data_IF_934050702069
#
_entry.id   IF_934050702069
#
_cell.length_a   1.000
_cell.length_b   1.000
_cell.length_c   1.000
_cell.angle_alpha   90.00
_cell.angle_beta   90.00
_cell.angle_gamma   90.00
#
_symmetry.space_group_name_H-M   'P 1'
#
loop_
_entity.id
_entity.type
_entity.pdbx_description
1 polymer ?
#
# COMPACT_ATOMS: atom_id res chain seq x y z
N UNK A 1 36.61 44.97 -12.94
CA UNK A 1 36.41 43.69 -12.92
C UNK A 1 35.16 43.38 -11.99
N UNK A 2 34.26 42.18 -13.07
CA UNK A 2 33.26 42.03 -13.38
C UNK A 2 32.67 41.17 -12.30
N UNK A 3 31.34 41.25 -12.13
CA UNK A 3 31.03 40.20 -10.90
C UNK A 3 30.30 38.95 -11.66
N UNK A 4 30.71 38.14 -11.95
CA UNK A 4 30.24 36.47 -12.68
C UNK A 4 30.16 35.30 -12.31
N UNK A 5 29.49 35.69 -10.60
CA UNK A 5 29.52 34.53 -9.78
C UNK A 5 27.59 35.05 -9.27
N UNK A 6 26.79 35.06 -9.85
CA UNK A 6 25.64 35.12 -9.56
C UNK A 6 24.71 34.08 -10.29
N UNK A 7 25.31 33.70 -10.92
CA UNK A 7 24.46 32.11 -12.00
C UNK A 7 24.33 31.19 -11.40
N UNK A 8 25.24 30.71 -10.55
CA UNK A 8 25.27 29.10 -10.16
C UNK A 8 25.02 28.97 -8.67
N UNK A 9 24.23 30.08 -7.89
CA UNK A 9 23.45 29.13 -6.97
C UNK A 9 22.10 29.16 -7.19
N UNK A 10 21.83 29.91 -8.27
CA UNK A 10 20.29 29.47 -8.30
C UNK A 10 19.90 28.43 -9.18
N UNK A 11 20.93 27.95 -9.68
CA UNK A 11 20.36 26.47 -10.42
C UNK A 11 20.23 25.39 -9.64
N UNK A 12 21.54 25.37 -8.35
CA UNK A 12 21.95 24.10 -7.37
C UNK A 12 20.39 24.17 -6.57
N UNK A 13 19.78 25.20 -6.03
CA UNK A 13 18.72 25.03 -5.08
C UNK A 13 17.47 24.41 -6.24
N UNK A 14 17.49 25.19 -7.10
CA UNK A 14 16.36 24.35 -7.95
C UNK A 14 16.08 22.82 -8.09
N UNK A 15 17.64 22.30 -8.53
CA UNK A 15 17.43 21.23 -8.33
C UNK A 15 17.64 20.18 -7.45
N UNK A 16 17.81 20.76 -6.05
CA UNK A 16 17.70 20.29 -4.62
C UNK A 16 16.42 20.38 -4.83
N UNK A 17 15.39 21.43 -4.53
CA UNK A 17 13.89 20.85 -4.36
C UNK A 17 13.20 19.80 -5.46
N UNK A 18 13.85 20.09 -6.69
CA UNK A 18 13.68 18.99 -7.42
C UNK A 18 13.76 17.37 -7.26
N UNK A 19 14.81 17.47 -6.39
CA UNK A 19 15.11 15.75 -6.55
C UNK A 19 14.42 15.26 -4.82
N UNK A 20 14.07 16.66 -4.12
CA UNK A 20 13.53 16.31 -2.86
C UNK A 20 11.96 16.02 -3.33
N UNK A 21 11.37 16.40 -4.28
CA UNK A 21 9.96 16.35 -4.66
C UNK A 21 10.01 14.87 -4.79
N UNK A 22 11.00 14.45 -5.80
CA UNK A 22 11.13 13.30 -6.38
C UNK A 22 11.15 11.98 -5.53
N UNK A 23 11.86 12.11 -4.46
CA UNK A 23 12.05 11.34 -3.38
C UNK A 23 10.85 11.11 -2.65
N UNK A 24 9.94 12.14 -2.30
CA UNK A 24 8.97 12.69 -2.03
C UNK A 24 7.68 11.64 -2.65
N UNK A 25 7.92 11.75 -3.76
CA UNK A 25 6.79 10.84 -4.55
C UNK A 25 6.82 9.45 -4.42
N UNK A 26 8.43 9.38 -4.42
CA UNK A 26 8.61 7.68 -4.27
C UNK A 26 8.43 7.23 -3.05
N UNK A 27 8.40 7.97 -1.74
CA UNK A 27 8.09 7.79 -0.77
C UNK A 27 6.92 7.33 -0.63
N UNK A 28 6.05 8.96 -0.49
CA UNK A 28 4.74 8.21 -0.73
C UNK A 28 4.13 6.94 -1.56
N UNK A 29 4.64 6.58 -2.60
CA UNK A 29 4.30 5.72 -3.34
C UNK A 29 4.55 3.98 -2.39
N UNK A 30 5.71 4.45 -2.24
CA UNK A 30 6.47 3.24 -1.07
C UNK A 30 5.37 3.05 0.05
N UNK A 31 5.01 4.23 0.46
CA UNK A 31 3.94 3.99 1.90
C UNK A 31 2.95 3.39 1.24
N UNK A 32 2.22 3.68 0.33
CA UNK A 32 0.86 3.68 0.01
C UNK A 32 0.75 1.98 -0.39
N UNK A 33 2.15 1.62 -1.02
CA UNK A 33 1.94 0.33 -1.28
C UNK A 33 2.06 -0.67 0.65
N UNK A 34 2.50 -0.06 1.30
CA UNK A 34 2.71 -0.39 2.55
C UNK A 34 1.81 -0.56 3.88
N UNK A 35 0.85 0.14 3.18
CA UNK A 35 -0.66 0.05 3.40
C UNK A 35 -1.66 -1.00 3.00
N UNK A 36 -0.69 -1.71 1.90
CA UNK A 36 -1.51 -2.86 1.29
C UNK A 36 -1.90 -4.21 1.86
N UNK A 37 -2.92 -4.63 1.85
CA UNK A 37 -2.61 -6.25 2.71
C UNK A 37 -1.58 -6.98 2.09
N UNK A 38 -0.47 -7.61 3.60
CA UNK A 38 0.07 -8.42 3.56
C UNK A 38 1.84 -7.34 2.94
N UNK A 39 1.87 -6.37 3.32
CA UNK A 39 3.06 -5.91 3.35
C UNK A 39 3.69 -5.67 4.61
N UNK A 40 4.64 -6.09 4.91
CA UNK A 40 5.46 -6.65 6.05
C UNK A 40 5.32 -5.39 7.19
N UNK A 41 5.42 -5.56 8.54
CA UNK A 41 5.74 -4.56 9.61
C UNK A 41 6.53 -3.52 8.91
N UNK A 42 8.01 -4.74 8.98
CA UNK A 42 9.18 -3.56 9.23
C UNK A 42 9.22 -2.82 7.61
N UNK A 43 8.55 -2.82 7.04
CA UNK A 43 8.48 -2.15 5.27
C UNK A 43 7.69 -0.74 6.04
N UNK A 44 6.28 -0.09 6.80
CA UNK A 44 5.70 0.21 7.30
C UNK A 44 6.53 1.18 8.05
N UNK A 45 7.39 0.60 8.95
CA UNK A 45 7.92 1.25 10.20
C UNK A 45 9.51 2.00 9.09
N UNK A 46 10.08 1.30 7.95
CA UNK A 46 11.20 1.97 7.35
C UNK A 46 10.59 3.06 6.59
N UNK A 47 9.04 2.94 5.93
CA UNK A 47 8.56 4.61 5.07
C UNK A 47 8.41 5.40 6.13
N UNK A 48 7.50 4.85 7.07
CA UNK A 48 7.33 5.99 8.42
C UNK A 48 9.05 6.75 8.72
N UNK A 49 10.10 6.25 8.79
CA UNK A 49 11.13 7.14 9.23
C UNK A 49 11.72 7.44 7.83
N UNK A 50 11.90 7.04 7.07
CA UNK A 50 12.21 7.42 5.77
C UNK A 50 11.45 8.96 5.49
N UNK A 51 9.55 8.97 5.52
CA UNK A 51 9.10 9.93 5.31
C UNK A 51 8.75 11.14 6.89
N UNK A 52 9.65 10.94 7.21
CA UNK A 52 10.06 11.85 8.81
C UNK A 52 11.39 12.31 8.51
N UNK A 53 12.21 11.98 8.12
CA UNK A 53 13.30 12.59 7.31
C UNK A 53 13.47 13.29 6.34
N UNK A 54 12.27 13.24 5.23
CA UNK A 54 12.13 13.82 3.93
C UNK A 54 11.26 15.13 4.18
N UNK A 55 10.58 15.28 5.97
CA UNK A 55 9.95 16.11 6.19
C UNK A 55 10.73 17.32 6.84
N UNK A 56 11.80 16.81 7.43
CA UNK A 56 12.44 17.33 8.34
C UNK A 56 13.51 18.67 7.09
N UNK A 57 14.28 17.48 5.89
CA UNK A 57 14.88 17.88 5.21
C UNK A 57 13.90 19.03 4.54
N UNK A 58 12.91 19.10 3.93
CA UNK A 58 11.80 19.84 3.52
C UNK A 58 11.69 21.05 3.90
N UNK A 59 11.61 20.93 6.15
CA UNK A 59 10.96 21.95 6.56
C UNK A 59 12.61 22.69 6.78
N UNK A 60 13.84 22.18 6.88
CA UNK A 60 15.23 23.21 6.42
C UNK A 60 15.20 23.87 5.19
N UNK A 61 14.88 23.41 4.26
CA UNK A 61 14.68 23.71 2.63
C UNK A 61 14.15 24.95 2.87
N UNK A 62 12.98 24.96 3.35
CA UNK A 62 11.99 25.72 3.12
C UNK A 62 12.30 27.43 4.58
N UNK A 63 13.24 27.07 5.33
CA UNK A 63 14.01 27.75 6.76
C UNK A 63 15.24 28.54 5.65
N UNK A 64 15.66 27.83 4.64
CA UNK A 64 17.17 28.23 3.56
C UNK A 64 16.45 28.96 3.35
N UNK A 65 15.74 28.88 2.39
CA UNK A 65 15.02 29.23 1.40
C UNK A 65 14.56 30.99 2.05
N UNK A 66 13.45 30.74 3.09
CA UNK A 66 12.67 32.06 3.52
C UNK A 66 13.90 32.98 4.07
N UNK A 67 15.16 32.59 4.39
CA UNK A 67 15.98 33.96 5.09
C UNK A 67 16.83 33.99 3.55
N UNK A 68 16.92 33.22 2.67
CA UNK A 68 17.84 33.58 1.33
C UNK A 68 16.56 34.91 0.41
N UNK A 69 15.55 34.47 0.47
CA UNK A 69 14.96 34.84 -1.44
C UNK A 69 13.17 35.20 -0.44
N UNK A 70 13.13 36.52 0.16
CA UNK A 70 12.28 36.97 0.52
C UNK A 70 10.69 36.79 -0.21
N UNK A 71 10.72 36.17 -1.22
CA UNK A 71 9.52 36.11 -2.05
C UNK A 71 8.84 35.05 -2.23
N UNK A 72 7.71 34.70 -2.14
CA UNK A 72 6.97 33.86 -2.46
C UNK A 72 6.97 32.89 -3.67
N UNK A 73 7.65 31.83 -3.44
CA UNK A 73 7.71 30.84 -4.71
C UNK A 73 6.71 29.87 -4.86
N UNK A 74 5.91 29.14 -5.83
CA UNK A 74 4.73 28.42 -5.87
C UNK A 74 4.96 27.11 -6.09
N UNK A 75 6.66 27.09 -6.42
CA UNK A 75 7.09 25.51 -6.28
C UNK A 75 7.69 24.94 -5.28
N UNK A 76 7.42 25.71 -3.91
CA UNK A 76 7.34 25.57 -2.75
C UNK A 76 6.25 24.62 -2.42
N UNK A 77 5.37 24.92 -3.17
CA UNK A 77 3.91 24.18 -2.68
C UNK A 77 3.88 22.48 -2.94
N UNK A 78 4.77 22.08 -4.38
CA UNK A 78 4.84 20.80 -4.55
C UNK A 78 4.87 19.50 -3.87
N UNK A 79 5.71 19.59 -2.39
CA UNK A 79 6.26 18.49 -1.86
C UNK A 79 4.52 18.59 -0.96
N UNK A 80 4.06 20.04 0.04
CA UNK A 80 2.63 19.65 0.25
C UNK A 80 1.71 18.99 -0.45
N UNK A 81 0.99 19.46 -1.36
CA UNK A 81 0.68 19.12 -2.89
C UNK A 81 0.82 17.50 -2.54
N UNK A 82 1.79 17.08 -2.74
CA UNK A 82 2.22 15.18 -2.95
C UNK A 82 1.59 14.49 -1.93
N UNK A 83 2.53 15.06 -0.67
CA UNK A 83 1.67 14.92 0.57
C UNK A 83 0.19 14.55 0.70
N UNK A 84 -0.24 15.99 0.55
CA UNK A 84 -1.72 15.69 0.93
C UNK A 84 -2.41 14.85 -0.22
N UNK A 85 -2.13 14.62 -1.34
CA UNK A 85 -2.89 13.67 -2.43
C UNK A 85 -2.91 12.31 -2.20
N UNK A 86 -1.44 12.21 -1.39
CA UNK A 86 -1.04 10.64 -0.69
C UNK A 86 -1.57 10.34 -0.17
N UNK A 87 -1.82 11.37 1.39
CA UNK A 87 -3.25 11.27 2.42
C UNK A 87 -4.57 10.46 1.56
N UNK A 88 -5.28 11.34 0.85
CA UNK A 88 -6.14 11.68 -0.05
C UNK A 88 -6.30 10.12 -0.09
N UNK A 89 -5.12 9.48 -1.53
CA UNK A 89 -5.36 8.19 -1.85
C UNK A 89 -4.95 7.23 -0.64
N UNK A 90 -4.93 7.16 0.72
CA UNK A 90 -4.88 6.49 1.50
C UNK A 90 -5.90 6.42 1.82
N UNK A 91 -6.65 7.49 2.67
CA UNK A 91 -8.33 7.95 3.37
C UNK A 91 -9.42 6.50 2.25
N UNK A 92 -8.91 7.02 0.89
CA UNK A 92 -10.12 6.55 0.12
C UNK A 92 -10.28 5.25 -0.25
N UNK A 93 -8.65 4.37 0.11
CA UNK A 93 -8.60 3.04 0.09
C UNK A 93 -8.41 2.62 -1.61
N UNK A 94 -7.97 3.72 -2.08
CA UNK A 94 -7.86 3.54 -3.86
C UNK A 94 -6.35 2.45 -3.76
N UNK A 95 -5.31 2.62 -3.13
CA UNK A 95 -4.12 1.02 -3.16
C UNK A 95 -4.95 0.13 -2.90
N UNK A 96 -5.81 -0.08 -1.44
CA UNK A 96 -6.38 -1.56 -1.58
C UNK A 96 -7.53 -2.08 -2.45
N UNK A 97 -8.40 -0.96 -3.86
CA UNK A 97 -8.37 -1.58 -4.64
C UNK A 97 -8.30 -1.46 -5.70
N UNK A 98 -6.91 -0.91 -5.71
CA UNK A 98 -6.10 -1.08 -6.99
C UNK A 98 -5.62 -2.47 -6.99
N UNK A 99 -4.89 -2.63 -6.01
CA UNK A 99 -4.60 -4.47 -5.58
C UNK A 99 -5.46 -4.85 -5.41
N UNK A 100 -6.81 -5.17 -5.25
CA UNK A 100 -7.67 -6.11 -5.48
C UNK A 100 -8.13 -6.73 -7.06
N UNK A 101 -8.26 -5.15 -7.79
CA UNK A 101 -8.15 -5.31 -9.19
C UNK A 101 -7.42 -6.42 -9.58
N UNK A 102 -5.95 -5.81 -9.32
CA UNK A 102 -4.84 -6.93 -9.51
C UNK A 102 -5.42 -8.17 -9.39
N UNK A 103 -5.69 -8.63 -8.02
CA UNK A 103 -5.45 -9.97 -7.46
C UNK A 103 -7.01 -10.74 -7.66
N UNK A 104 -8.14 -10.20 -7.79
CA UNK A 104 -9.27 -10.83 -7.90
C UNK A 104 -8.78 -11.81 -8.74
N UNK A 105 -8.64 -11.66 -10.17
CA UNK A 105 -8.91 -12.33 -11.29
C UNK A 105 -8.54 -13.72 -10.93
N UNK A 106 -6.85 -13.22 -10.96
CA UNK A 106 -6.28 -14.82 -10.17
C UNK A 106 -6.19 -15.57 -9.04
N UNK A 107 -6.90 -14.97 -7.98
CA UNK A 107 -7.60 -15.76 -7.05
C UNK A 107 -8.84 -16.36 -7.31
N UNK A 108 -9.63 -15.64 -8.28
CA UNK A 108 -10.76 -16.08 -8.70
C UNK A 108 -10.66 -17.63 -9.35
N UNK A 109 -9.38 -17.71 -10.57
CA UNK A 109 -8.73 -18.82 -11.14
C UNK A 109 -8.32 -20.05 -10.46
N UNK A 110 -7.19 -19.40 -9.50
CA UNK A 110 -6.53 -20.49 -8.22
C UNK A 110 -8.17 -20.99 -6.92
N UNK A 111 -9.07 -20.21 -7.17
CA UNK A 111 -10.48 -20.85 -6.08
C UNK A 111 -11.32 -21.57 -7.16
N UNK A 112 -11.46 -21.56 -8.56
CA UNK A 112 -11.99 -22.57 -9.61
C UNK A 112 -11.12 -23.15 -9.74
N UNK A 113 -10.17 -23.60 -9.71
CA UNK A 113 -9.01 -24.51 -9.79
C UNK A 113 -8.98 -25.63 -8.28
N UNK A 114 -9.26 -25.02 -7.35
CA UNK A 114 -9.34 -25.46 -6.27
C UNK A 114 -10.52 -26.27 -5.96
N UNK A 115 -11.51 -25.77 -6.32
CA UNK A 115 -12.96 -26.21 -6.71
C UNK A 115 -13.11 -27.56 -7.36
N UNK A 116 -12.37 -27.45 -8.99
CA UNK A 116 -12.01 -28.44 -9.49
C UNK A 116 -11.26 -29.74 -9.03
N UNK A 117 -10.34 -29.75 -8.38
CA UNK A 117 -9.82 -30.42 -8.20
C UNK A 117 -10.12 -30.56 -6.56
N UNK A 118 -10.06 -31.91 -6.04
CA UNK A 118 -10.32 -32.18 -5.11
C UNK A 118 -8.28 -32.44 -4.18
N UNK A 119 -7.45 -32.46 -4.90
CA UNK A 119 -5.59 -32.39 -4.19
C UNK A 119 -5.13 -31.28 -4.30
N UNK A 120 -6.24 -29.97 -4.72
CA UNK A 120 -5.73 -28.74 -4.51
C UNK A 120 -5.40 -27.79 -3.45
N UNK A 121 -6.44 -28.62 -2.25
CA UNK A 121 -6.24 -27.94 -1.04
C UNK A 121 -4.56 -28.40 -0.68
N UNK A 122 -4.35 -27.23 0.10
CA UNK A 122 -2.84 -27.41 0.82
C UNK A 122 -2.81 -26.79 2.04
N UNK A 123 -2.30 -27.38 3.22
CA UNK A 123 -1.84 -27.10 4.56
C UNK A 123 -0.94 -27.12 4.53
N UNK A 124 0.14 -27.11 4.10
CA UNK A 124 1.57 -26.56 4.17
C UNK A 124 1.88 -25.08 3.98
N UNK A 125 2.71 -24.81 4.88
CA UNK A 125 2.90 -22.97 5.18
C UNK A 125 4.20 -22.95 3.85
N UNK A 126 4.48 -23.84 2.91
CA UNK A 126 5.26 -23.10 1.75
C UNK A 126 4.42 -21.94 1.18
N UNK A 127 5.23 -20.85 1.27
CA UNK A 127 4.47 -19.60 0.51
C UNK A 127 4.59 -19.60 -0.63
N UNK A 128 2.93 -20.15 -1.11
CA UNK A 128 2.33 -19.79 -2.43
C UNK A 128 1.68 -18.44 -2.51
N UNK A 129 2.73 -17.60 -3.35
CA UNK A 129 2.26 -16.33 -3.68
C UNK A 129 1.01 -16.55 -5.00
N UNK A 130 -0.36 -15.81 -4.34
CA UNK A 130 -1.25 -15.73 -5.97
C UNK A 130 -1.32 -14.16 -6.04
N UNK A 131 -0.62 -13.92 -7.35
CA UNK A 131 -0.89 -12.29 -7.69
C UNK A 131 -0.10 -11.53 -6.88
N UNK A 132 -0.10 -11.06 -6.17
CA UNK A 132 0.55 -10.53 -4.95
C UNK A 132 0.37 -11.02 -3.57
N UNK A 133 -0.62 -11.54 -2.86
CA UNK A 133 -1.20 -12.41 -2.11
C UNK A 133 -0.03 -13.14 -1.14
N UNK A 134 0.68 -13.66 -0.38
CA UNK A 134 1.39 -14.34 0.35
C UNK A 134 0.26 -15.32 0.75
N UNK A 135 -0.15 -17.02 0.49
CA UNK A 135 -1.40 -17.75 1.25
C UNK A 135 -0.55 -18.62 1.04
N UNK A 136 -0.73 -18.90 3.07
CA UNK A 136 0.05 -19.46 3.63
C UNK A 136 -0.95 -21.08 3.46
N UNK A 137 -1.82 -21.23 3.09
CA UNK A 137 -3.11 -22.70 3.02
C UNK A 137 -4.29 -21.80 2.45
N UNK A 138 -4.80 -23.05 1.99
CA UNK A 138 -5.93 -23.22 1.21
C UNK A 138 -6.83 -24.45 1.77
N UNK A 139 -8.67 -24.06 2.02
CA UNK A 139 -9.10 -24.81 2.12
C UNK A 139 -10.27 -25.05 1.46
N UNK A 140 -10.79 -26.31 1.39
CA UNK A 140 -12.83 -26.08 0.59
C UNK A 140 -13.77 -26.89 1.98
N UNK A 141 -14.59 -26.51 1.99
CA UNK A 141 -15.80 -26.78 2.41
C UNK A 141 -17.24 -26.47 1.91
N UNK A 142 -18.13 -27.21 1.78
CA UNK A 142 -19.25 -27.16 0.69
C UNK A 142 -19.45 -26.19 -0.57
N UNK A 143 -18.08 -26.23 -1.34
CA UNK A 143 -17.66 -25.39 -1.96
C UNK A 143 -17.47 -24.46 -2.33
N UNK A 144 -17.27 -23.43 -0.90
CA UNK A 144 -16.55 -22.18 -0.66
C UNK A 144 -14.78 -23.16 -0.57
N UNK A 145 -14.49 -21.96 -0.94
CA UNK A 145 -12.36 -22.16 -0.95
C UNK A 145 -12.28 -20.49 -0.21
N UNK A 146 -11.09 -21.31 0.98
CA UNK A 146 -11.07 -20.33 2.09
C UNK A 146 -9.14 -20.26 1.52
N UNK A 147 -8.83 -18.74 1.35
CA UNK A 147 -7.62 -18.84 1.56
C UNK A 147 -6.66 -18.18 3.08
N UNK A 148 -6.15 -18.59 3.88
CA UNK A 148 -5.62 -18.03 4.49
C UNK A 148 -4.06 -16.85 4.07
N UNK A 149 -4.20 -15.68 4.79
CA UNK A 149 -2.84 -14.93 4.32
C UNK A 149 -2.38 -14.58 5.33
N UNK A 150 -0.86 -14.21 5.37
CA UNK A 150 -0.35 -13.73 6.59
C UNK A 150 -0.86 -12.03 6.74
N UNK A 151 -1.39 -11.94 7.53
CA UNK A 151 -2.06 -10.14 7.75
C UNK A 151 -0.70 -9.50 8.36
N UNK A 152 -0.44 -8.44 7.85
CA UNK A 152 0.65 -7.70 7.98
C UNK A 152 0.26 -6.58 9.20
N UNK A 153 -1.16 -7.18 10.12
CA UNK A 153 -1.73 -6.30 10.81
C UNK A 153 -1.05 -6.61 12.61
N UNK A 154 0.16 -7.42 12.63
CA UNK A 154 0.20 -7.91 13.72
C UNK A 154 0.72 -9.81 13.64
N UNK A 155 1.62 -10.40 14.46
CA UNK A 155 2.25 -11.89 14.80
C UNK A 155 1.34 -12.51 14.81
N UNK A 156 -0.25 -12.17 15.43
CA UNK A 156 -1.63 -13.27 15.64
C UNK A 156 -2.69 -12.54 14.74
N UNK A 157 -2.58 -12.08 13.92
CA UNK A 157 -3.63 -11.64 13.09
C UNK A 157 -3.94 -12.23 11.60
N UNK A 158 -4.76 -13.60 11.11
CA UNK A 158 -5.05 -14.08 10.00
C UNK A 158 -6.03 -13.21 9.37
N UNK A 159 -5.89 -12.86 7.80
CA UNK A 159 -6.79 -12.44 6.99
C UNK A 159 -7.14 -13.56 6.02
N UNK A 160 -8.62 -13.88 6.58
CA UNK A 160 -8.75 -14.74 5.51
C UNK A 160 -9.67 -14.35 4.30
N UNK A 161 -9.70 -14.98 3.46
CA UNK A 161 -10.91 -14.49 1.79
C UNK A 161 -11.56 -15.72 1.97
N UNK A 162 -12.64 -15.55 1.83
CA UNK A 162 -13.39 -16.33 1.14
C UNK A 162 -14.10 -16.56 -0.51
N UNK A 163 -13.63 -17.02 -1.08
CA UNK A 163 -14.94 -17.46 -2.08
C UNK A 163 -15.94 -17.93 -2.47
N UNK A 164 -17.04 -17.42 -2.76
CA UNK A 164 -18.01 -18.15 -2.43
C UNK A 164 -18.86 -18.23 -4.06
N UNK A 165 -18.95 -18.80 -4.66
CA UNK A 165 -19.72 -18.90 -6.43
C UNK A 165 -20.98 -18.81 -6.40
N UNK A 166 -21.85 -19.14 -5.42
CA UNK A 166 -23.25 -18.63 -5.03
C UNK A 166 -23.80 -17.08 -4.56
N UNK A 167 -22.24 -16.50 -4.47
CA UNK A 167 -22.74 -15.12 -3.71
C UNK A 167 -23.33 -14.88 -2.28
N UNK A 168 -22.96 -16.32 -1.62
CA UNK A 168 -24.10 -16.25 -0.36
C UNK A 168 -22.69 -15.75 0.88
N UNK A 169 -23.74 -14.32 1.60
CA UNK A 169 -22.73 -13.81 2.56
C UNK A 169 -22.41 -15.29 3.96
N UNK A 170 -20.82 -14.90 4.56
CA UNK A 170 -20.36 -16.08 5.22
C UNK A 170 -21.16 -15.97 6.38
N UNK A 171 -21.29 -17.20 7.04
CA UNK A 171 -22.60 -17.49 8.91
C UNK A 171 -22.21 -17.03 9.36
N UNK A 172 -20.64 -16.73 9.45
CA UNK A 172 -20.27 -16.08 11.01
C UNK A 172 -19.95 -14.70 10.87
N UNK A 173 -20.61 -13.83 10.03
CA UNK A 173 -20.12 -12.55 9.86
C UNK A 173 -21.17 -11.48 11.00
N UNK A 174 -19.45 -11.55 12.08
CA UNK A 174 -19.99 -9.92 13.05
C UNK A 174 -20.07 -9.00 12.18
N UNK A 175 -20.30 -7.88 12.82
CA UNK A 175 -21.13 -6.52 11.91
C UNK A 175 -19.70 -5.89 11.44
N UNK A 176 -18.02 -5.86 11.80
CA UNK A 176 -16.94 -5.48 11.69
C UNK A 176 -15.83 -6.88 11.05
N UNK A 177 -16.80 -7.99 10.84
CA UNK A 177 -15.34 -8.96 10.50
C UNK A 177 -15.63 -9.98 9.10
N UNK A 178 -16.57 -9.02 8.52
CA UNK A 178 -16.46 -9.42 7.00
C UNK A 178 -16.50 -8.28 6.54
N UNK A 179 -16.01 -8.26 5.47
CA UNK A 179 -16.25 -6.91 4.28
C UNK A 179 -16.43 -8.01 3.12
N UNK A 180 -17.38 -7.19 2.37
CA UNK A 180 -17.48 -8.13 0.75
C UNK A 180 -16.60 -7.39 -0.04
N UNK A 181 -15.66 -7.96 -0.67
CA UNK A 181 -14.89 -7.79 -1.50
C UNK A 181 -15.08 -7.19 -3.38
N UNK A 182 -15.81 -8.25 -3.58
CA UNK A 182 -16.22 -7.75 -5.16
C UNK A 182 -17.59 -9.31 -4.94
N UNK A 183 -18.02 -9.38 -6.14
CA UNK A 183 -19.00 -10.53 -6.53
C UNK A 183 -18.63 -11.91 -6.05
N UNK A 184 -18.63 -12.33 -5.20
CA UNK A 184 -18.57 -13.75 -4.70
C UNK A 184 -17.37 -13.65 -3.52
N UNK A 185 -16.95 -12.57 -3.28
CA UNK A 185 -15.39 -12.38 -2.52
C UNK A 185 -15.58 -11.56 -1.54
N UNK A 186 -15.25 -12.45 -0.19
CA UNK A 186 -14.90 -12.03 1.25
C UNK A 186 -14.35 -12.01 1.87
N UNK A 187 -13.56 -10.85 2.60
CA UNK A 187 -12.57 -10.84 3.56
C UNK A 187 -13.20 -11.09 4.80
N UNK A 188 -12.64 -11.95 5.40
CA UNK A 188 -13.11 -12.73 6.76
C UNK A 188 -12.25 -12.33 8.01
N UNK A 189 -12.00 -11.78 8.89
CA UNK A 189 -11.49 -11.46 10.27
C UNK A 189 -11.47 -12.46 10.92
N UNK A 190 -10.32 -13.60 11.54
CA UNK A 190 -10.50 -14.61 12.31
C UNK A 190 -9.78 -13.96 13.36
N UNK A 191 -10.01 -14.32 14.03
CA UNK A 191 -9.14 -14.09 15.78
C UNK A 191 -8.60 -15.14 16.42
#
# INVERSE_FOLDING_TARGET
MMDADSGQGATALGTFGAILAGLVVIEVLAWLWAQTIGAGFGWSVLTLLVGVALVVAWLAYLVTWAFRRKRFAWHLLIIPTIGLLGLGAAFSGLPQKARWAYDEPRLTVAAREAIADPRAEFHDQNDRTIGTQEVSSTSKVDGVVTFRLFSSDGFFSMTTLQYRPDGSSPDRCGTNRCQSLSDGWWRVLVD
#
